data_IF_121966742485
#
_entry.id   IF_121966742485
#
_cell.length_a   1.000
_cell.length_b   1.000
_cell.length_c   1.000
_cell.angle_alpha   90.00
_cell.angle_beta   90.00
_cell.angle_gamma   90.00
#
_symmetry.space_group_name_H-M   'P 1'
#
loop_
_entity.id
_entity.type
_entity.pdbx_description
1 polymer ?
#
# COMPACT_ATOMS: atom_id res chain seq x y z
N UNK A 1 -28.98 -11.47 -25.74
CA UNK A 1 -29.83 -10.22 -25.30
C UNK A 1 -29.42 -9.97 -23.58
N UNK A 2 -29.60 -10.40 -22.49
CA UNK A 2 -29.57 -10.42 -21.03
C UNK A 2 -27.77 -10.78 -20.94
N UNK A 3 -27.41 -11.44 -21.25
CA UNK A 3 -25.85 -11.56 -21.17
C UNK A 3 -24.95 -10.40 -21.86
N UNK A 4 -25.01 -10.07 -22.83
CA UNK A 4 -24.84 -8.83 -23.85
C UNK A 4 -24.82 -7.68 -22.70
N UNK A 5 -25.82 -7.72 -22.37
CA UNK A 5 -25.92 -6.31 -21.53
C UNK A 5 -25.32 -6.18 -19.95
N UNK A 6 -25.61 -7.55 -19.59
CA UNK A 6 -24.62 -7.61 -17.90
C UNK A 6 -23.09 -7.76 -18.99
N UNK A 7 -22.47 -7.95 -19.28
CA UNK A 7 -21.21 -8.14 -19.89
C UNK A 7 -21.01 -6.68 -20.52
N UNK A 8 -21.67 -5.80 -20.52
CA UNK A 8 -21.40 -4.24 -20.89
C UNK A 8 -20.99 -3.92 -19.57
N UNK A 9 -22.32 -3.57 -18.50
CA UNK A 9 -22.32 -3.43 -17.24
C UNK A 9 -20.75 -3.76 -16.47
N UNK A 10 -20.31 -5.19 -17.01
CA UNK A 10 -19.21 -5.35 -16.22
C UNK A 10 -17.37 -4.78 -16.57
N UNK A 11 -18.07 -4.16 -17.91
CA UNK A 11 -16.97 -3.66 -18.65
C UNK A 11 -16.92 -2.55 -18.44
N UNK A 12 -17.68 -1.52 -17.82
CA UNK A 12 -17.96 -0.51 -17.69
C UNK A 12 -17.35 -0.02 -16.37
N UNK A 13 -17.78 -1.24 -15.29
CA UNK A 13 -17.07 -1.46 -14.12
C UNK A 13 -16.13 -1.40 -13.92
N UNK A 14 -14.94 -2.38 -14.40
CA UNK A 14 -14.14 -2.66 -14.51
C UNK A 14 -13.12 -1.62 -14.88
N UNK A 15 -13.09 -0.87 -16.03
CA UNK A 15 -12.64 0.70 -16.43
C UNK A 15 -13.17 1.59 -15.42
N UNK A 16 -14.10 1.67 -14.58
CA UNK A 16 -14.35 3.08 -13.15
C UNK A 16 -13.59 2.88 -12.36
N UNK A 17 -13.05 1.24 -12.17
CA UNK A 17 -12.09 0.96 -11.09
C UNK A 17 -10.58 0.96 -11.51
N UNK A 18 -10.18 0.43 -12.87
CA UNK A 18 -8.83 1.23 -13.23
C UNK A 18 -8.46 2.95 -13.58
N UNK A 19 -9.91 3.51 -13.81
CA UNK A 19 -9.39 5.34 -14.31
C UNK A 19 -9.01 5.38 -12.34
N UNK A 20 -10.01 4.84 -11.38
CA UNK A 20 -9.83 5.71 -9.90
C UNK A 20 -8.90 5.21 -9.42
N UNK A 21 -8.23 4.03 -9.67
CA UNK A 21 -7.44 3.29 -9.24
C UNK A 21 -6.08 3.90 -9.92
N UNK A 22 -5.79 4.33 -10.72
CA UNK A 22 -5.16 5.41 -11.62
C UNK A 22 -4.98 6.39 -11.12
N UNK A 23 -6.32 7.26 -10.54
CA UNK A 23 -6.13 8.67 -10.00
C UNK A 23 -5.51 8.41 -8.69
N UNK A 24 -5.64 7.15 -8.00
CA UNK A 24 -5.50 7.51 -6.55
C UNK A 24 -3.86 6.97 -6.19
N UNK A 25 -3.63 5.99 -7.72
CA UNK A 25 -2.10 6.00 -7.48
C UNK A 25 -0.93 7.32 -8.22
N UNK A 26 -1.67 8.32 -9.04
CA UNK A 26 -1.23 9.38 -9.33
C UNK A 26 -1.12 10.59 -7.93
N UNK A 27 -2.57 10.68 -7.63
CA UNK A 27 -2.48 10.99 -5.61
C UNK A 27 -1.39 10.40 -4.58
N UNK A 28 -1.39 9.29 -4.65
CA UNK A 28 -0.06 8.86 -3.81
C UNK A 28 1.36 8.75 -3.95
N UNK A 29 1.65 8.50 -5.50
CA UNK A 29 2.91 9.86 -5.87
C UNK A 29 2.92 10.93 -5.73
N UNK A 30 2.24 11.81 -5.69
CA UNK A 30 2.15 13.44 -6.04
C UNK A 30 2.82 13.30 -3.94
N UNK A 31 1.46 12.75 -3.35
CA UNK A 31 1.50 12.76 -1.82
C UNK A 31 2.82 12.23 -0.85
N UNK A 32 3.46 10.73 -1.28
CA UNK A 32 4.73 11.10 -1.11
C UNK A 32 5.65 11.96 -1.55
N UNK A 33 5.69 12.27 -2.27
CA UNK A 33 6.78 13.14 -2.89
C UNK A 33 6.97 14.42 -2.20
N UNK A 34 5.47 15.04 -1.84
CA UNK A 34 5.83 16.26 -1.04
C UNK A 34 6.05 15.88 0.56
N UNK A 35 5.87 15.06 1.07
CA UNK A 35 6.34 14.66 2.03
C UNK A 35 7.97 13.21 2.30
N UNK A 36 8.15 13.15 1.13
CA UNK A 36 9.08 12.05 1.20
C UNK A 36 10.20 12.31 2.81
N UNK A 37 10.68 13.62 3.11
CA UNK A 37 11.23 14.23 4.26
C UNK A 37 11.15 13.29 5.18
N UNK A 38 9.43 13.10 5.40
CA UNK A 38 8.74 12.12 6.71
C UNK A 38 9.19 10.99 6.54
N UNK A 39 8.77 10.41 5.42
CA UNK A 39 9.40 9.28 5.48
C UNK A 39 10.90 8.89 5.22
N UNK A 40 11.44 9.50 4.83
CA UNK A 40 13.19 9.46 5.15
C UNK A 40 13.66 9.46 6.71
N UNK A 41 12.49 9.96 7.46
CA UNK A 41 13.78 10.27 8.82
C UNK A 41 13.04 9.35 9.89
N UNK A 42 11.85 8.72 9.01
CA UNK A 42 11.33 7.17 10.13
C UNK A 42 12.35 5.91 9.56
N UNK A 43 13.10 5.88 8.14
CA UNK A 43 13.90 4.86 7.99
C UNK A 43 15.42 5.43 8.46
N UNK A 44 15.43 6.47 8.66
CA UNK A 44 17.20 6.93 9.46
C UNK A 44 16.85 6.67 10.84
N UNK A 45 15.55 7.12 11.60
CA UNK A 45 15.53 6.71 13.36
C UNK A 45 15.53 5.46 13.28
N UNK A 46 14.95 4.00 12.07
CA UNK A 46 15.51 2.79 12.57
C UNK A 46 16.58 2.62 12.08
N UNK A 47 16.96 3.22 11.22
CA UNK A 47 18.68 2.86 11.05
C UNK A 47 19.51 3.24 12.23
N UNK A 48 19.36 4.29 12.80
CA UNK A 48 20.15 4.45 14.20
C UNK A 48 19.80 3.32 15.80
N UNK A 49 18.36 2.13 15.37
CA UNK A 49 18.62 1.26 16.10
C UNK A 49 19.63 0.38 16.44
N UNK A 50 20.63 0.47 15.33
CA UNK A 50 21.19 -0.61 14.50
C UNK A 50 20.52 -2.42 14.45
N UNK A 51 19.77 -2.08 14.36
CA UNK A 51 19.09 -2.96 13.99
C UNK A 51 18.41 -3.40 12.79
N UNK A 52 19.34 -5.01 12.03
CA UNK A 52 18.77 -4.63 10.46
C UNK A 52 17.16 -4.27 10.10
N UNK A 53 17.21 -4.26 8.89
CA UNK A 53 15.56 -4.16 8.17
C UNK A 53 15.76 -5.45 8.46
N UNK A 54 14.45 -6.37 8.13
CA UNK A 54 14.19 -7.76 7.83
C UNK A 54 13.89 -7.79 6.14
N UNK A 55 14.59 -8.77 5.58
CA UNK A 55 14.47 -8.79 3.96
C UNK A 55 13.47 -8.04 3.34
N UNK A 56 12.47 -8.64 3.60
CA UNK A 56 11.47 -7.66 2.41
C UNK A 56 11.68 -5.89 2.76
N UNK A 57 11.64 -5.98 3.79
CA UNK A 57 11.50 -4.22 4.28
C UNK A 57 12.80 -3.84 4.02
N UNK A 58 14.18 -4.17 3.99
CA UNK A 58 15.53 -3.84 3.82
C UNK A 58 15.31 -3.59 1.59
N UNK A 59 15.21 -4.46 1.07
CA UNK A 59 14.65 -4.33 -0.14
C UNK A 59 13.42 -3.55 -0.65
N UNK A 60 12.46 -3.29 0.06
CA UNK A 60 11.29 -2.42 0.13
C UNK A 60 11.46 -0.48 0.38
N UNK A 61 12.89 -0.70 1.72
CA UNK A 61 13.52 0.78 1.68
C UNK A 61 14.68 1.20 0.92
N UNK A 62 14.45 0.32 -0.64
CA UNK A 62 15.76 1.15 -1.62
C UNK A 62 14.93 1.47 -2.64
N UNK A 63 13.89 0.81 -2.66
CA UNK A 63 12.84 1.29 -4.12
C UNK A 63 12.08 2.54 -4.04
N UNK A 64 12.42 3.66 -3.17
CA UNK A 64 11.52 4.94 -3.01
C UNK A 64 10.18 4.65 -2.85
N UNK A 65 9.38 5.36 -3.71
CA UNK A 65 8.34 5.53 -4.03
C UNK A 65 7.48 4.14 -4.12
N UNK A 66 8.32 2.76 -4.84
CA UNK A 66 7.32 2.06 -5.37
C UNK A 66 8.01 1.10 -3.86
N UNK A 67 8.75 1.28 -3.05
CA UNK A 67 8.75 0.26 -1.50
C UNK A 67 7.86 1.19 -0.55
N UNK A 68 7.46 2.26 -0.56
CA UNK A 68 7.31 3.35 0.49
C UNK A 68 5.80 2.46 0.81
N UNK A 69 4.90 2.00 0.41
CA UNK A 69 3.66 1.77 1.32
C UNK A 69 4.35 0.18 2.12
N UNK A 70 4.66 -0.86 1.79
CA UNK A 70 5.49 -1.52 2.75
C UNK A 70 6.22 -1.38 4.09
N UNK A 71 7.21 0.09 4.06
CA UNK A 71 7.82 0.67 4.72
C UNK A 71 6.93 1.18 5.69
N UNK A 72 5.45 2.02 4.75
CA UNK A 72 4.84 2.71 5.70
C UNK A 72 3.67 1.72 6.83
N UNK A 73 3.50 0.51 6.36
CA UNK A 73 2.90 0.01 6.81
C UNK A 73 3.91 -0.91 8.00
N UNK A 74 5.43 -1.23 7.92
CA UNK A 74 6.03 -1.69 8.66
C UNK A 74 6.60 -0.67 9.84
N UNK A 75 6.56 1.19 9.67
CA UNK A 75 6.66 1.77 10.82
C UNK A 75 5.37 2.11 11.36
N UNK A 76 3.91 1.72 10.61
CA UNK A 76 2.66 1.84 11.69
C UNK A 76 2.72 1.13 12.31
N UNK A 77 3.13 -0.68 12.05
CA UNK A 77 2.90 -1.26 13.30
C UNK A 77 4.60 -1.15 14.39
N UNK A 78 5.08 -0.40 13.90
CA UNK A 78 5.73 -0.24 15.57
C UNK A 78 5.70 0.86 15.92
N UNK A 79 4.61 1.90 15.35
CA UNK A 79 3.52 3.05 16.21
C UNK A 79 2.59 2.64 17.26
N UNK A 80 2.02 1.23 17.08
CA UNK A 80 1.22 0.60 17.54
C UNK A 80 1.74 -0.57 18.48
N UNK A 81 3.60 -0.80 18.72
CA UNK A 81 4.13 -2.08 19.19
C UNK A 81 3.91 -3.18 18.68
N UNK A 82 3.33 -3.56 17.62
CA UNK A 82 2.94 -4.84 16.87
C UNK A 82 3.88 -5.22 15.76
N UNK A 83 4.60 -6.62 16.16
CA UNK A 83 5.54 -6.84 15.03
C UNK A 83 5.17 -6.76 13.69
N UNK A 84 5.68 -6.23 12.51
CA UNK A 84 5.14 -6.35 10.86
C UNK A 84 5.40 -7.63 10.63
N UNK A 85 4.21 -8.27 9.83
CA UNK A 85 3.88 -9.12 9.14
C UNK A 85 5.26 -9.66 8.26
N UNK A 86 5.32 -10.69 7.68
CA UNK A 86 7.26 -11.05 6.87
C UNK A 86 8.43 -10.98 7.53
N UNK A 87 8.56 -10.68 9.54
CA UNK A 87 9.72 -10.81 9.60
C UNK A 87 10.08 -12.09 10.12
N UNK A 88 9.69 -13.09 9.49
CA UNK A 88 10.58 -14.48 9.90
C UNK A 88 11.59 -14.63 10.39
N UNK A 89 12.17 -14.75 11.01
CA UNK A 89 13.16 -15.20 12.22
C UNK A 89 14.36 -13.77 12.92
N UNK A 90 13.85 -12.77 11.87
CA UNK A 90 14.31 -11.35 12.17
C UNK A 90 13.96 -10.85 13.79
N UNK A 91 15.11 -10.33 14.13
CA UNK A 91 14.82 -9.13 15.13
C UNK A 91 14.01 -7.74 14.21
N UNK A 92 13.56 -7.41 15.10
CA UNK A 92 12.67 -6.30 14.88
C UNK A 92 12.75 -4.96 16.00
N UNK A 93 12.74 -3.84 16.15
CA UNK A 93 13.05 -3.02 17.15
C UNK A 93 11.75 -3.03 17.89
N UNK A 94 12.08 -3.24 19.38
CA UNK A 94 10.69 -3.21 20.24
C UNK A 94 10.65 -2.09 21.53
N UNK A 95 11.56 -0.93 21.10
CA UNK A 95 11.78 -0.05 22.07
C UNK A 95 10.49 1.10 21.70
N UNK A 96 10.18 2.05 22.46
CA UNK A 96 9.58 2.81 22.57
C UNK A 96 9.50 4.40 21.55
N UNK A 97 10.84 4.16 21.40
CA UNK A 97 10.73 5.51 20.44
C UNK A 97 9.66 5.94 19.28
N UNK A 98 9.07 4.36 18.45
CA UNK A 98 8.07 4.45 17.65
C UNK A 98 6.59 5.02 18.34
N UNK A 99 6.36 4.47 19.47
CA UNK A 99 5.19 4.81 20.56
C UNK A 99 5.21 6.02 20.46
N UNK A 100 5.97 6.68 20.96
CA UNK A 100 6.06 7.85 21.64
C UNK A 100 6.02 9.01 20.51
N UNK A 101 5.77 8.63 19.35
CA UNK A 101 5.73 9.57 17.92
C UNK A 101 4.87 10.26 17.85
N UNK A 102 5.05 11.82 17.96
CA UNK A 102 3.45 12.94 17.86
C UNK A 102 2.76 12.73 17.12
N UNK A 103 1.22 13.11 17.04
CA UNK A 103 0.37 12.74 16.64
C UNK A 103 0.52 13.22 14.63
N UNK A 104 0.82 14.25 14.81
CA UNK A 104 1.17 14.71 13.28
C UNK A 104 2.06 13.30 12.33
N UNK A 105 3.04 12.94 13.31
CA UNK A 105 4.38 11.91 12.17
C UNK A 105 3.11 10.90 12.43
N UNK A 106 2.52 10.29 13.27
CA UNK A 106 1.43 8.77 13.42
C UNK A 106 0.22 9.69 12.39
N UNK A 107 -0.50 10.70 12.36
CA UNK A 107 -1.49 11.04 11.02
C UNK A 107 -1.10 10.58 9.63
N UNK A 108 0.41 11.47 9.45
CA UNK A 108 0.76 10.89 8.07
C UNK A 108 1.29 9.86 7.80
N UNK A 109 1.28 8.75 8.84
CA UNK A 109 1.91 7.07 8.19
C UNK A 109 0.26 6.87 8.12
N UNK A 110 -0.76 7.00 8.90
CA UNK A 110 -1.76 6.64 9.06
C UNK A 110 -2.89 7.31 7.36
N UNK A 111 -2.55 8.00 6.65
CA UNK A 111 -3.04 8.73 5.85
C UNK A 111 -2.90 7.74 4.50
N UNK A 112 -1.17 7.65 4.40
CA UNK A 112 -0.90 7.03 3.65
C UNK A 112 -0.80 5.99 3.75
N UNK A 113 -0.82 4.92 4.12
CA UNK A 113 -1.17 3.78 4.38
C UNK A 113 -2.87 3.48 4.12
N UNK A 114 -3.77 4.18 4.72
CA UNK A 114 -4.97 3.98 3.88
C UNK A 114 -5.21 4.39 2.56
N UNK A 115 -4.85 5.06 1.75
CA UNK A 115 -4.40 5.84 0.50
C UNK A 115 -3.98 4.45 -0.42
N UNK A 116 -3.03 3.51 0.36
CA UNK A 116 -2.40 2.61 -0.26
C UNK A 116 -3.07 1.65 -0.27
N UNK A 117 -3.95 1.28 0.77
CA UNK A 117 -4.98 0.26 0.91
C UNK A 117 -6.40 0.25 0.05
N UNK A 118 -6.78 1.49 -0.37
CA UNK A 118 -7.86 1.89 -1.26
C UNK A 118 -7.64 1.72 -2.59
N UNK A 119 -5.88 2.01 -2.80
CA UNK A 119 -5.40 1.81 -4.56
C UNK A 119 -4.98 0.51 -4.35
N UNK A 120 -5.08 -0.23 -3.69
CA UNK A 120 -4.93 -2.10 -3.69
C UNK A 120 -6.34 -2.65 -3.92
N UNK A 121 -7.47 -1.64 -2.88
CA UNK A 121 -8.30 -2.60 -3.57
C UNK A 121 -9.11 -2.32 -4.88
N UNK A 122 -9.23 -0.49 -5.33
CA UNK A 122 -9.19 -0.23 -6.84
C UNK A 122 -8.99 -1.06 -7.79
N UNK A 123 -7.30 -1.64 -7.60
CA UNK A 123 -6.67 -2.51 -8.80
C UNK A 123 -7.37 -4.19 -8.27
N UNK A 124 -7.49 -4.70 -7.37
CA UNK A 124 -8.42 -5.63 -6.95
C UNK A 124 -9.51 -5.60 -7.85
N UNK A 125 -10.68 -4.88 -7.63
CA UNK A 125 -11.96 -4.51 -7.91
C UNK A 125 -11.70 -4.89 -10.08
N UNK A 126 -10.66 -4.33 -10.01
CA UNK A 126 -10.28 -3.96 -11.40
C UNK A 126 -9.95 -5.30 -12.10
N UNK A 127 -8.94 -5.84 -11.35
CA UNK A 127 -9.06 -7.48 -12.20
C UNK A 127 -9.99 -8.07 -11.42
N UNK A 128 -10.52 -8.44 -10.45
CA UNK A 128 -11.98 -9.26 -10.43
C UNK A 128 -12.68 -9.48 -11.23
N UNK A 129 -13.17 -7.66 -11.48
CA UNK A 129 -14.56 -7.42 -12.74
C UNK A 129 -14.05 -8.05 -14.25
N UNK A 130 -12.75 -7.72 -14.41
CA UNK A 130 -11.94 -7.69 -15.76
C UNK A 130 -11.88 -9.26 -16.12
N UNK A 131 -11.67 -10.34 -15.15
CA UNK A 131 -11.48 -11.64 -14.98
C UNK A 131 -12.90 -12.17 -14.98
N UNK A 132 -14.16 -11.34 -14.24
CA UNK A 132 -15.63 -12.05 -14.35
C UNK A 132 -15.89 -11.69 -16.00
N UNK A 133 -15.61 -10.57 -17.01
CA UNK A 133 -15.74 -10.10 -18.17
C UNK A 133 -14.93 -11.10 -18.97
N UNK A 134 -14.09 -11.67 -18.71
CA UNK A 134 -13.38 -12.49 -19.54
C UNK A 134 -13.90 -14.07 -19.60
N UNK A 135 -14.25 -14.86 -18.60
CA UNK A 135 -15.08 -15.77 -18.48
C UNK A 135 -16.23 -15.38 -18.86
N UNK A 136 -16.92 -14.81 -19.36
CA UNK A 136 -18.41 -14.63 -20.11
C UNK A 136 -17.71 -14.50 -21.53
N UNK A 137 -16.69 -13.91 -21.74
CA UNK A 137 -16.82 -13.97 -23.57
C UNK A 137 -16.11 -15.09 -23.40
N UNK A 138 -15.39 -16.08 -22.80
CA UNK A 138 -14.68 -17.21 -23.18
C UNK A 138 -15.63 -18.54 -23.18
N UNK A 139 -17.02 -18.52 -22.08
CA UNK A 139 -17.06 -19.59 -21.37
C UNK A 139 -19.12 -19.33 -21.77
N UNK A 140 -19.12 -18.29 -22.00
CA UNK A 140 -20.39 -17.72 -21.78
C UNK A 140 -21.46 -16.96 -22.78
N UNK A 141 -20.49 -16.88 -23.62
CA UNK A 141 -20.95 -15.92 -25.14
C UNK A 141 -20.68 -16.91 -26.47
#
# INVERSE_FOLDING_TARGET
MAIEVFSKYVSYTALFFAWAGFSCLVFSFIYFGIHKKKYEIFLDEYRKTGIPLPGPYNFHSMMGFWGAYPMVYFFRCLTIGKKPRGCFGGKVYSGDYFTTLPLEQKRWLNIYYYVNIILTILFLLYFAFGGIKYIIVVFLS
#
